data_IF_323989500083
#
_entry.id   IF_323989500083
#
_cell.length_a   1.000
_cell.length_b   1.000
_cell.length_c   1.000
_cell.angle_alpha   90.00
_cell.angle_beta   90.00
_cell.angle_gamma   90.00
#
_symmetry.space_group_name_H-M   'P 1'
#
loop_
_entity.id
_entity.type
_entity.pdbx_description
1 polymer ?
#
# COMPACT_ATOMS: atom_id res chain seq x y z
N UNK A 1 -16.10 5.85 17.59
CA UNK A 1 -17.14 5.28 16.87
C UNK A 1 -16.47 5.19 15.69
N UNK A 2 -16.09 6.07 15.07
CA UNK A 2 -14.81 6.02 13.65
C UNK A 2 -13.39 5.72 14.46
N UNK A 3 -13.20 5.15 15.63
CA UNK A 3 -12.24 4.27 15.82
C UNK A 3 -12.27 2.65 14.87
N UNK A 4 -13.27 2.61 15.74
CA UNK A 4 -14.18 1.23 15.37
C UNK A 4 -14.19 1.10 14.08
N UNK A 5 -14.84 1.55 13.24
CA UNK A 5 -15.02 1.43 11.23
C UNK A 5 -14.14 1.56 10.81
N UNK A 6 -12.74 2.34 11.48
CA UNK A 6 -11.16 2.31 11.09
C UNK A 6 -10.64 1.12 11.50
N UNK A 7 -10.93 0.67 12.44
CA UNK A 7 -9.58 -0.54 12.65
C UNK A 7 -10.63 -2.12 11.73
N UNK A 8 -11.72 -1.85 11.86
CA UNK A 8 -12.79 -2.81 10.48
C UNK A 8 -12.19 -2.88 9.49
N UNK A 9 -12.18 -1.61 9.13
CA UNK A 9 -11.83 -1.43 7.55
C UNK A 9 -10.38 -1.66 7.70
N UNK A 10 -9.62 -1.63 8.21
CA UNK A 10 -7.77 -2.16 8.20
C UNK A 10 -8.42 -3.59 8.57
N UNK A 11 -8.65 -4.36 9.62
CA UNK A 11 -8.41 -5.80 9.45
C UNK A 11 -9.33 -6.36 8.33
N UNK A 12 -10.47 -5.48 7.50
CA UNK A 12 -10.82 -6.25 6.23
C UNK A 12 -9.89 -6.00 5.15
N UNK A 13 -9.11 -5.08 4.84
CA UNK A 13 -8.16 -4.71 4.32
C UNK A 13 -6.98 -5.76 4.14
N UNK A 14 -6.19 -6.09 5.36
CA UNK A 14 -5.46 -7.26 5.64
C UNK A 14 -5.69 -8.63 5.43
N UNK A 15 -7.00 -9.01 5.70
CA UNK A 15 -7.60 -10.25 5.20
C UNK A 15 -7.39 -10.32 3.38
N UNK A 16 -7.69 -9.10 2.96
CA UNK A 16 -8.04 -9.00 1.58
C UNK A 16 -6.81 -8.79 0.78
N UNK A 17 -5.91 -8.31 1.24
CA UNK A 17 -4.14 -8.70 1.20
C UNK A 17 -3.41 -10.03 0.90
N UNK A 18 -4.05 -10.72 2.06
CA UNK A 18 -3.40 -12.41 2.43
C UNK A 18 -4.69 -12.71 1.71
N UNK A 19 -5.57 -12.95 1.37
CA UNK A 19 -6.41 -13.75 0.56
C UNK A 19 -6.02 -13.23 -1.14
N UNK A 20 -5.60 -12.76 -1.44
CA UNK A 20 -4.86 -11.86 -2.58
C UNK A 20 -3.61 -12.57 -2.97
N UNK A 21 -3.03 -12.49 -1.84
CA UNK A 21 -1.53 -12.70 -1.76
C UNK A 21 -1.63 -14.17 -2.36
N UNK A 22 -1.98 -15.08 -1.57
CA UNK A 22 -2.44 -17.16 -1.51
C UNK A 22 -3.00 -17.04 -2.76
N UNK A 23 -3.80 -16.53 -3.68
CA UNK A 23 -4.70 -16.78 -4.71
C UNK A 23 -3.57 -17.03 -5.76
N UNK A 24 -4.51 -18.80 -5.99
CA UNK A 24 -3.49 -19.05 -7.08
C UNK A 24 -3.61 -18.75 -8.68
N UNK A 25 -4.81 -17.99 -9.02
CA UNK A 25 -4.96 -17.50 -10.19
C UNK A 25 -4.15 -16.05 -10.01
N UNK A 26 -3.93 -15.32 -9.41
CA UNK A 26 -3.14 -14.18 -9.00
C UNK A 26 -1.57 -14.68 -9.53
N UNK A 27 -1.00 -15.80 -8.59
CA UNK A 27 0.07 -16.63 -9.43
C UNK A 27 0.32 -16.75 -10.44
N UNK A 28 -0.92 -17.42 -10.95
CA UNK A 28 -0.97 -17.76 -12.62
C UNK A 28 -0.40 -16.51 -13.46
N UNK A 29 -1.13 -15.42 -13.11
CA UNK A 29 -0.73 -14.43 -14.00
C UNK A 29 0.76 -13.60 -13.91
N UNK A 30 1.25 -13.82 -12.67
CA UNK A 30 2.28 -12.74 -12.00
C UNK A 30 2.90 -13.69 -12.84
N UNK A 31 2.70 -15.60 -13.30
CA UNK A 31 3.64 -16.14 -13.79
C UNK A 31 4.00 -16.18 -15.37
N UNK A 32 2.77 -15.59 -16.00
CA UNK A 32 2.59 -15.28 -17.27
C UNK A 32 2.64 -14.20 -17.40
N UNK A 33 3.11 -12.83 -16.56
CA UNK A 33 3.56 -11.81 -16.71
C UNK A 33 5.56 -11.91 -16.60
N UNK A 34 5.78 -13.03 -15.72
CA UNK A 34 7.19 -13.26 -16.09
C UNK A 34 8.13 -13.89 -17.41
N UNK A 35 7.11 -14.96 -18.07
CA UNK A 35 7.33 -15.36 -19.01
C UNK A 35 7.26 -14.24 -19.83
N UNK A 36 6.45 -13.32 -20.03
CA UNK A 36 6.05 -12.39 -20.74
C UNK A 36 7.81 -10.88 -21.12
N UNK A 37 8.67 -11.08 -19.59
CA UNK A 37 9.59 -10.76 -19.61
C UNK A 37 9.76 -9.06 -18.27
N UNK A 38 8.09 -9.32 -18.22
CA UNK A 38 7.54 -8.37 -17.37
C UNK A 38 7.60 -8.81 -15.26
N UNK A 39 7.95 -8.12 -14.93
CA UNK A 39 7.94 -8.05 -13.28
C UNK A 39 6.29 -7.55 -13.24
N UNK A 40 5.19 -7.98 -12.69
CA UNK A 40 3.90 -7.92 -12.17
C UNK A 40 4.06 -7.72 -10.57
N UNK A 41 3.23 -6.09 -10.45
CA UNK A 41 3.15 -5.88 -8.81
C UNK A 41 1.47 -5.59 -8.81
N UNK A 42 0.92 -6.04 -7.47
CA UNK A 42 -0.65 -5.42 -7.49
C UNK A 42 -0.87 -4.69 -6.47
N UNK A 43 -1.59 -3.78 -6.69
CA UNK A 43 -1.86 -2.51 -5.63
C UNK A 43 -3.50 -2.31 -5.80
N UNK A 44 -4.23 -2.65 -4.56
CA UNK A 44 -5.39 -2.80 -4.48
C UNK A 44 -6.00 -1.31 -3.56
N UNK A 45 -6.71 -0.38 -4.20
CA UNK A 45 -7.58 1.11 -3.82
C UNK A 45 -9.19 -0.08 -3.32
N UNK A 46 -9.35 0.11 -2.33
CA UNK A 46 -10.79 -0.50 -2.19
C UNK A 46 -11.36 0.83 -1.32
N UNK A 47 -12.81 0.94 -1.55
CA UNK A 47 -13.65 1.66 -0.40
C UNK A 47 -14.47 1.02 0.32
N UNK A 48 -14.39 1.24 2.00
CA UNK A 48 -15.11 0.23 2.52
C UNK A 48 -16.44 0.85 3.39
N UNK A 49 -17.13 0.63 2.90
CA UNK A 49 -18.56 1.58 3.98
C UNK A 49 -19.42 0.40 4.43
N UNK A 50 -19.18 1.05 5.55
CA UNK A 50 -20.29 0.85 6.90
C UNK A 50 -21.39 1.64 7.07
N UNK A 51 -22.58 0.98 7.32
CA UNK A 51 -24.09 0.82 7.48
C UNK A 51 -24.70 0.69 9.19
N UNK A 52 -24.97 2.01 9.45
CA UNK A 52 -25.63 0.93 11.13
C UNK A 52 -26.86 0.63 10.84
N UNK A 53 -26.98 -0.62 11.80
CA UNK A 53 -28.08 -1.52 11.60
C UNK A 53 -29.43 -0.98 12.65
N UNK A 54 -28.80 0.05 13.29
CA UNK A 54 -29.98 0.69 14.23
C UNK A 54 -30.34 2.17 14.12
N UNK A 55 -29.48 2.86 13.03
CA UNK A 55 -30.04 4.37 12.45
C UNK A 55 -29.39 4.13 10.93
N UNK A 56 -30.19 3.86 10.01
CA UNK A 56 -30.40 3.43 8.16
C UNK A 56 -29.33 4.66 7.93
N UNK A 57 -29.36 5.83 8.36
CA UNK A 57 -29.08 7.05 7.70
C UNK A 57 -27.65 7.53 7.92
N UNK A 58 -27.34 6.76 8.56
CA UNK A 58 -25.25 7.04 8.76
C UNK A 58 -24.30 5.92 8.33
N UNK A 59 -24.38 6.63 7.23
CA UNK A 59 -22.99 5.83 5.88
C UNK A 59 -21.52 6.43 6.32
N UNK A 60 -20.74 5.75 6.64
CA UNK A 60 -19.51 5.98 7.25
C UNK A 60 -18.57 5.73 5.61
N UNK A 61 -17.58 6.67 5.04
CA UNK A 61 -16.70 6.12 4.16
C UNK A 61 -15.25 6.17 4.58
N UNK A 62 -15.03 5.01 4.48
CA UNK A 62 -13.37 4.81 4.54
C UNK A 62 -12.80 4.46 3.34
N UNK A 63 -12.02 5.23 2.55
CA UNK A 63 -10.98 4.81 1.90
C UNK A 63 -9.71 4.18 2.32
N UNK A 64 -9.66 3.00 1.68
CA UNK A 64 -8.22 2.17 2.53
C UNK A 64 -7.21 2.26 1.22
N UNK A 65 -5.62 2.73 1.33
CA UNK A 65 -4.64 2.30 -0.01
C UNK A 65 -4.50 1.36 0.82
N UNK A 66 -4.49 0.30 0.46
CA UNK A 66 -3.44 -0.93 0.83
C UNK A 66 -2.11 -1.28 -0.25
N UNK A 67 -1.14 -0.99 -0.27
CA UNK A 67 0.13 -1.58 -1.05
C UNK A 67 0.30 -3.01 -0.69
N UNK A 68 0.03 -3.78 -1.31
CA UNK A 68 0.33 -5.31 -1.46
C UNK A 68 1.69 -5.55 -1.58
N UNK A 69 2.63 -4.88 -1.71
CA UNK A 69 3.93 -5.40 -1.90
C UNK A 69 5.01 -5.07 -1.18
N UNK A 70 5.39 -6.10 -0.49
CA UNK A 70 6.41 -5.74 0.63
C UNK A 70 7.47 -5.01 0.21
N UNK A 71 7.37 -4.14 0.97
CA UNK A 71 8.47 -2.61 1.44
C UNK A 71 9.98 -3.47 1.22
N UNK A 72 10.57 -3.66 0.09
CA UNK A 72 11.65 -3.66 -0.81
C UNK A 72 11.96 -1.97 -0.44
N UNK A 73 12.95 -1.41 0.34
CA UNK A 73 13.31 0.02 -0.30
C UNK A 73 14.19 -0.15 -1.51
N UNK A 74 13.18 1.06 -2.72
CA UNK A 74 13.64 0.58 -4.10
C UNK A 74 15.29 1.17 -3.49
N UNK A 75 16.27 0.89 -3.57
CA UNK A 75 17.94 1.02 -3.24
C UNK A 75 18.26 2.02 -4.62
N UNK A 76 18.36 2.76 -4.22
CA UNK A 76 19.10 4.19 -5.03
C UNK A 76 20.35 3.32 -5.59
N UNK A 77 20.53 3.32 -7.13
CA UNK A 77 22.30 2.87 -7.36
C UNK A 77 23.05 4.74 -7.34
N UNK A 78 24.88 3.71 -7.32
CA UNK A 78 25.20 4.96 -7.23
C UNK A 78 24.96 5.99 -8.78
N UNK A 79 24.52 5.47 -9.69
CA UNK A 79 24.46 6.18 -11.00
C UNK A 79 22.90 7.36 -10.22
N UNK A 80 21.98 6.36 -9.90
CA UNK A 80 20.87 7.38 -9.59
C UNK A 80 21.16 8.38 -8.85
N UNK A 81 21.92 8.02 -7.61
CA UNK A 81 22.40 9.49 -6.80
C UNK A 81 23.36 10.37 -7.61
N UNK A 82 23.98 9.92 -8.68
CA UNK A 82 24.46 10.92 -9.63
C UNK A 82 23.63 11.66 -10.71
N UNK A 83 22.37 11.01 -11.28
CA UNK A 83 21.78 12.00 -12.08
C UNK A 83 20.33 12.66 -11.07
N UNK A 84 20.16 12.32 -9.90
CA UNK A 84 19.20 12.90 -9.16
C UNK A 84 19.92 14.57 -8.67
N UNK A 85 21.45 14.05 -7.95
CA UNK A 85 22.22 15.38 -7.78
C UNK A 85 22.21 16.13 -9.12
N UNK A 86 22.45 15.78 -10.52
CA UNK A 86 22.32 17.11 -11.62
C UNK A 86 21.04 17.93 -11.73
N UNK A 87 19.83 17.10 -11.11
CA UNK A 87 18.57 17.73 -10.97
C UNK A 87 18.17 18.44 -9.92
N UNK A 88 19.35 18.28 -9.01
CA UNK A 88 18.80 19.31 -7.75
C UNK A 88 18.01 18.60 -7.07
N UNK A 89 17.20 17.69 -7.22
CA UNK A 89 16.89 16.30 -6.19
C UNK A 89 17.36 16.36 -5.07
N UNK A 90 17.42 16.43 -3.74
CA UNK A 90 17.66 16.48 -2.49
C UNK A 90 17.27 14.94 -2.34
N UNK A 91 18.50 13.92 -2.10
CA UNK A 91 17.81 12.25 -1.78
C UNK A 91 18.08 12.46 0.14
N UNK A 92 18.48 13.54 0.52
CA UNK A 92 18.53 12.93 1.88
C UNK A 92 18.08 14.15 2.69
N UNK A 93 16.48 13.41 3.53
CA UNK A 93 15.79 13.78 3.97
C UNK A 93 15.72 12.38 5.23
N UNK A 94 16.39 12.07 5.86
CA UNK A 94 16.13 11.49 7.15
C UNK A 94 15.57 12.74 7.88
N UNK A 95 14.36 13.06 8.19
CA UNK A 95 14.38 13.96 9.81
C UNK A 95 14.89 12.87 10.76
N UNK A 96 16.16 13.56 11.06
CA UNK A 96 16.61 13.22 12.16
C UNK A 96 15.86 13.99 13.40
N UNK A 97 15.15 13.44 13.64
CA UNK A 97 14.20 13.68 14.94
C UNK A 97 15.02 14.40 16.36
N UNK A 98 15.64 15.59 16.20
CA UNK A 98 16.46 15.93 17.00
C UNK A 98 16.04 16.59 18.25
N UNK A 99 15.47 16.08 19.27
CA UNK A 99 16.04 16.38 20.46
C UNK A 99 14.63 17.28 21.15
N UNK A 100 13.94 17.10 21.91
CA UNK A 100 14.59 17.56 23.95
C UNK A 100 13.04 16.91 24.57
N UNK A 101 14.26 16.77 26.03
CA UNK A 101 13.31 16.76 27.15
C UNK A 101 12.17 17.48 27.68
#
# INVERSE_FOLDING_TARGET
MKDVVNRLARELADVIAEAVAENPKVEACREKSRVAGYEMRVSLEAVIGFVNRSNITALAKVGTTQNVTSRQGMEISANDRRFLRSLRIAVDETPENTEVE
#
